data_IF_126561131998
#
_entry.id   IF_126561131998
#
_cell.length_a   1.000
_cell.length_b   1.000
_cell.length_c   1.000
_cell.angle_alpha   90.00
_cell.angle_beta   90.00
_cell.angle_gamma   90.00
#
_symmetry.space_group_name_H-M   'P 1'
#
loop_
_entity.id
_entity.type
_entity.pdbx_description
1 polymer ?
#
# COMPACT_ATOMS: atom_id res chain seq x y z
N UNK A 1 -34.83 19.30 -13.18
CA UNK A 1 -33.78 20.40 -12.89
C UNK A 1 -32.91 20.00 -11.53
N UNK A 2 -33.34 18.62 -10.46
CA UNK A 2 -32.59 18.79 -9.26
C UNK A 2 -31.56 18.02 -9.22
N UNK A 3 -31.93 17.05 -10.26
CA UNK A 3 -30.71 15.34 -10.19
C UNK A 3 -29.72 15.34 -10.99
N UNK A 4 -29.85 16.77 -11.92
CA UNK A 4 -28.32 17.43 -12.46
C UNK A 4 -27.35 17.91 -11.77
N UNK A 5 -28.16 18.89 -10.61
CA UNK A 5 -27.44 19.55 -10.56
C UNK A 5 -26.26 18.54 -8.81
N UNK A 6 -27.26 17.48 -8.58
CA UNK A 6 -26.34 16.82 -7.43
C UNK A 6 -25.43 16.27 -8.01
N UNK A 7 -25.61 15.21 -9.15
CA UNK A 7 -24.38 14.87 -10.27
C UNK A 7 -22.87 15.59 -10.01
N UNK A 8 -23.24 16.90 -10.79
CA UNK A 8 -22.40 17.71 -11.00
C UNK A 8 -21.59 18.19 -10.10
N UNK A 9 -22.39 18.61 -8.74
CA UNK A 9 -21.61 18.49 -7.30
C UNK A 9 -20.68 17.81 -6.44
N UNK A 10 -21.11 16.36 -7.13
CA UNK A 10 -20.23 14.75 -6.50
C UNK A 10 -18.81 15.02 -7.23
N UNK A 11 -19.12 15.11 -8.83
CA UNK A 11 -17.88 15.19 -9.79
C UNK A 11 -17.27 16.50 -9.00
N UNK A 12 -17.98 17.79 -9.15
CA UNK A 12 -16.60 18.54 -8.48
C UNK A 12 -15.97 18.22 -6.94
N UNK A 13 -16.87 17.37 -6.41
CA UNK A 13 -16.22 17.26 -4.91
C UNK A 13 -15.33 16.04 -5.30
N UNK A 14 -15.39 15.19 -6.35
CA UNK A 14 -14.43 14.00 -6.42
C UNK A 14 -13.26 14.56 -7.76
N UNK A 15 -13.68 15.45 -8.07
CA UNK A 15 -12.59 16.55 -8.55
C UNK A 15 -11.53 17.16 -7.41
N UNK A 16 -11.86 17.74 -6.86
CA UNK A 16 -11.63 18.44 -5.87
C UNK A 16 -10.27 17.79 -5.06
N UNK A 17 -10.99 16.57 -4.27
CA UNK A 17 -10.37 15.46 -4.15
C UNK A 17 -9.03 14.86 -4.61
N UNK A 18 -9.17 14.88 -5.95
CA UNK A 18 -8.71 14.24 -6.58
C UNK A 18 -7.28 14.85 -7.14
N UNK A 19 -7.51 16.41 -7.15
CA UNK A 19 -6.45 16.89 -8.10
C UNK A 19 -5.42 17.20 -6.58
N UNK A 20 -5.28 16.86 -5.49
CA UNK A 20 -4.69 17.39 -4.60
C UNK A 20 -3.71 16.13 -4.76
N UNK A 21 -5.01 14.67 -4.87
CA UNK A 21 -4.23 13.31 -4.75
C UNK A 21 -3.30 13.16 -5.76
N UNK A 22 -3.53 13.67 -7.26
CA UNK A 22 -3.24 13.35 -8.15
C UNK A 22 -1.87 14.50 -8.32
N UNK A 23 -1.67 15.96 -7.82
CA UNK A 23 -0.81 16.86 -7.73
C UNK A 23 0.34 16.00 -6.88
N UNK A 24 0.33 15.17 -5.75
CA UNK A 24 0.51 14.80 -4.56
C UNK A 24 1.83 13.57 -5.06
N UNK A 25 0.74 12.64 -6.09
CA UNK A 25 1.73 11.97 -7.04
C UNK A 25 2.99 12.22 -8.15
N UNK A 26 2.84 13.03 -8.68
CA UNK A 26 4.17 14.01 -9.47
C UNK A 26 4.93 14.34 -9.02
N UNK A 27 5.03 15.54 -8.59
CA UNK A 27 6.30 16.95 -8.24
C UNK A 27 6.00 16.85 -6.52
N UNK A 28 5.14 16.99 -6.04
CA UNK A 28 5.69 17.24 -4.67
C UNK A 28 6.33 16.40 -3.77
N UNK A 29 6.11 15.32 -4.49
CA UNK A 29 7.23 14.41 -3.28
C UNK A 29 8.30 14.10 -4.11
N UNK A 30 8.96 14.53 -5.15
CA UNK A 30 10.44 15.12 -5.67
C UNK A 30 10.91 16.49 -4.53
N UNK A 31 9.90 17.40 -4.06
CA UNK A 31 10.18 18.14 -3.22
C UNK A 31 10.33 17.63 -1.72
N UNK A 32 9.58 16.92 -1.36
CA UNK A 32 9.28 16.22 -0.01
C UNK A 32 10.02 15.26 0.19
N UNK A 33 10.80 14.61 -0.49
CA UNK A 33 12.36 13.68 -0.46
C UNK A 33 13.55 13.72 -1.15
N UNK A 34 13.64 15.48 -1.19
CA UNK A 34 14.88 15.81 -1.57
C UNK A 34 15.74 15.68 -2.56
N UNK A 35 14.86 14.89 -3.70
CA UNK A 35 15.95 14.76 -5.07
C UNK A 35 16.07 15.29 -5.36
N UNK A 36 16.21 16.49 -5.39
CA UNK A 36 17.07 17.39 -6.06
C UNK A 36 18.44 17.99 -5.04
N UNK A 37 18.66 17.51 -4.07
CA UNK A 37 20.10 17.24 -3.09
C UNK A 37 20.41 15.97 -2.74
N UNK A 38 19.63 15.28 -2.32
CA UNK A 38 19.32 13.63 -1.13
C UNK A 38 19.99 12.21 -2.25
N UNK A 39 20.73 11.73 -1.16
CA UNK A 39 21.05 10.52 -1.84
C UNK A 39 20.41 9.26 -2.19
N UNK A 40 20.95 8.46 -2.98
CA UNK A 40 19.95 7.75 -3.55
C UNK A 40 19.19 6.75 -2.41
N UNK A 41 19.69 6.66 -1.77
CA UNK A 41 19.32 6.10 -0.35
C UNK A 41 17.73 6.77 -0.12
N UNK A 42 17.34 7.58 -0.44
CA UNK A 42 16.41 8.69 0.50
C UNK A 42 15.13 8.14 -0.76
N UNK A 43 15.43 8.05 -2.62
CA UNK A 43 14.93 7.62 -3.17
C UNK A 43 14.36 5.96 -3.44
N UNK A 44 15.12 5.20 -3.05
CA UNK A 44 14.86 3.82 -2.90
C UNK A 44 13.68 3.71 -1.47
N UNK A 45 13.84 4.23 -0.45
CA UNK A 45 13.31 4.28 0.65
C UNK A 45 11.80 4.20 0.57
N UNK A 46 11.79 6.09 -0.09
CA UNK A 46 10.39 6.38 -1.02
C UNK A 46 9.17 5.30 -1.71
N UNK A 47 9.91 4.94 -2.40
CA UNK A 47 9.74 3.69 -3.37
C UNK A 47 9.29 2.50 -2.73
N UNK A 48 10.07 2.52 -1.93
CA UNK A 48 9.83 0.88 -1.05
C UNK A 48 8.41 1.16 -0.07
N UNK A 49 8.37 2.75 0.41
CA UNK A 49 7.45 2.46 1.58
C UNK A 49 6.26 2.76 0.53
N UNK A 50 6.05 3.59 -0.94
CA UNK A 50 4.78 3.71 -1.31
C UNK A 50 4.35 2.25 -2.15
N UNK A 51 5.19 1.01 -2.65
CA UNK A 51 5.17 -0.19 -2.71
C UNK A 51 4.01 -0.78 -1.74
N UNK A 52 5.19 -0.99 -0.40
CA UNK A 52 4.38 -1.07 0.98
C UNK A 52 2.71 -0.77 1.08
N UNK A 53 2.90 0.40 1.09
CA UNK A 53 1.42 0.97 1.22
C UNK A 53 0.20 0.44 0.46
N UNK A 54 0.44 0.17 -0.83
CA UNK A 54 -0.36 -0.33 -1.91
C UNK A 54 -0.63 -1.89 -1.50
N UNK A 55 0.67 -2.83 -1.79
CA UNK A 55 0.24 -3.89 -1.45
C UNK A 55 -0.29 -4.18 0.28
N UNK A 56 0.28 -3.73 1.32
CA UNK A 56 -0.50 -3.89 2.45
C UNK A 56 -2.20 -3.62 1.88
N UNK A 57 -2.70 -2.68 1.55
CA UNK A 57 -4.02 -2.50 1.16
C UNK A 57 -4.49 -3.64 0.34
N UNK A 58 -4.33 -3.98 -0.40
CA UNK A 58 -4.28 -4.77 -1.36
C UNK A 58 -4.48 -6.47 -0.15
N UNK A 59 -3.51 -6.70 0.55
CA UNK A 59 -3.22 -7.60 1.43
C UNK A 59 -4.68 -7.44 2.42
N UNK A 60 -4.88 -6.73 2.84
CA UNK A 60 -6.59 -6.72 3.57
C UNK A 60 -7.60 -6.95 2.94
N UNK A 61 -7.57 -6.33 1.35
CA UNK A 61 -8.81 -6.79 0.71
C UNK A 61 -8.81 -8.12 0.83
N UNK A 62 -7.87 -9.19 0.26
CA UNK A 62 -7.63 -10.46 0.51
C UNK A 62 -8.26 -11.13 1.48
N UNK A 63 -7.59 -10.57 2.71
CA UNK A 63 -8.13 -11.22 3.92
C UNK A 63 -9.65 -11.28 4.27
N UNK A 64 -10.23 -9.55 4.04
CA UNK A 64 -11.80 -9.74 3.87
C UNK A 64 -12.61 -10.20 3.20
N UNK A 65 -12.05 -10.63 1.89
CA UNK A 65 -12.84 -11.65 0.65
C UNK A 65 -13.01 -12.68 0.99
N UNK A 66 -11.96 -13.42 1.81
CA UNK A 66 -11.30 -14.76 2.27
C UNK A 66 -12.70 -14.77 3.47
N UNK A 67 -12.59 -13.74 4.13
CA UNK A 67 -13.54 -13.48 5.34
C UNK A 67 -15.15 -13.99 5.58
N UNK A 68 -15.57 -12.58 4.05
CA UNK A 68 -16.90 -12.74 3.53
C UNK A 68 -17.27 -14.22 2.96
N UNK A 69 -16.27 -14.79 2.59
CA UNK A 69 -16.52 -16.41 1.78
C UNK A 69 -16.94 -17.19 3.09
N UNK A 70 -15.98 -17.13 4.07
CA UNK A 70 -16.18 -17.97 5.33
C UNK A 70 -17.28 -17.29 6.11
N UNK A 71 -17.95 -16.35 6.34
CA UNK A 71 -18.66 -16.05 7.15
C UNK A 71 -19.95 -16.62 6.40
N UNK A 72 -19.99 -16.53 4.62
CA UNK A 72 -21.15 -16.83 3.85
C UNK A 72 -21.65 -18.19 3.61
N UNK A 73 -20.39 -19.42 4.26
CA UNK A 73 -19.79 -20.71 3.63
C UNK A 73 -21.68 -21.60 4.31
N UNK A 74 -22.16 -20.79 5.93
CA UNK A 74 -23.71 -21.88 5.95
C UNK A 74 -23.21 -23.36 6.40
N UNK A 75 -21.91 -23.35 7.02
CA UNK A 75 -21.95 -24.58 7.57
C UNK A 75 -21.68 -26.09 6.22
N UNK A 76 -21.02 -25.20 5.29
CA UNK A 76 -20.89 -26.23 4.45
C UNK A 76 -19.30 -26.50 4.20
N UNK A 77 -18.78 -27.62 4.87
CA UNK A 77 -16.98 -27.53 4.91
C UNK A 77 -16.19 -27.40 3.87
N UNK A 78 -16.61 -27.45 2.72
CA UNK A 78 -15.62 -27.53 1.17
C UNK A 78 -15.78 -25.94 1.11
N UNK A 79 -16.52 -24.98 1.26
CA UNK A 79 -16.58 -23.72 1.01
C UNK A 79 -15.65 -22.84 2.36
N UNK A 80 -15.84 -23.82 3.65
CA UNK A 80 -14.77 -23.08 4.38
C UNK A 80 -13.84 -23.66 4.42
N UNK A 81 -13.46 -24.77 4.00
CA UNK A 81 -12.09 -25.17 3.68
C UNK A 81 -11.17 -24.30 2.98
N UNK A 82 -12.09 -23.44 1.68
CA UNK A 82 -11.56 -22.74 0.13
C UNK A 82 -11.38 -21.48 1.12
N UNK A 83 -12.45 -21.08 1.80
CA UNK A 83 -12.23 -19.55 2.61
C UNK A 83 -11.11 -19.50 3.50
N UNK A 84 -11.08 -20.59 4.39
CA UNK A 84 -9.68 -20.35 5.14
C UNK A 84 -8.21 -20.20 4.16
N UNK A 85 -7.97 -21.00 3.47
CA UNK A 85 -6.89 -21.19 2.65
C UNK A 85 -6.57 -19.86 1.64
N UNK A 86 -7.48 -19.23 1.48
CA UNK A 86 -7.50 -17.76 1.01
C UNK A 86 -7.19 -16.72 1.92
N UNK A 87 -7.85 -16.85 3.09
CA UNK A 87 -7.18 -16.07 4.35
C UNK A 87 -5.50 -16.80 5.10
N UNK A 88 -5.68 -17.79 5.27
CA UNK A 88 -4.14 -18.18 5.54
C UNK A 88 -3.11 -17.77 4.28
N UNK A 89 -3.46 -17.56 3.10
CA UNK A 89 -2.27 -17.15 1.94
C UNK A 89 -2.50 -15.77 2.35
N UNK A 90 -3.50 -14.97 2.62
CA UNK A 90 -3.44 -13.32 2.56
C UNK A 90 -2.47 -13.51 3.64
N UNK A 91 -2.95 -14.15 5.17
CA UNK A 91 -2.12 -13.76 5.99
C UNK A 91 -0.40 -13.97 6.06
N UNK A 92 -0.06 -15.23 4.87
CA UNK A 92 1.10 -15.42 4.20
C UNK A 92 1.81 -14.25 3.68
N UNK A 93 1.27 -13.46 2.54
CA UNK A 93 1.39 -12.56 1.92
C UNK A 93 1.95 -11.15 3.15
N UNK A 94 0.89 -11.29 3.92
CA UNK A 94 0.78 -9.96 4.97
C UNK A 94 2.56 -10.33 5.36
N UNK A 95 3.18 -11.34 5.87
CA UNK A 95 4.17 -11.83 6.85
C UNK A 95 5.03 -11.58 5.62
N UNK A 96 5.08 -11.63 4.57
CA UNK A 96 6.29 -11.69 3.43
C UNK A 96 6.57 -10.02 3.11
N UNK A 97 5.44 -9.39 3.24
CA UNK A 97 5.77 -7.81 3.10
C UNK A 97 6.59 -7.53 4.17
N UNK A 98 6.47 -7.45 5.36
CA UNK A 98 7.01 -7.24 6.88
C UNK A 98 8.35 -7.83 6.34
N UNK A 99 8.51 -8.84 6.41
CA UNK A 99 9.90 -9.18 6.32
C UNK A 99 10.91 -8.80 5.25
N UNK A 100 10.08 -8.55 4.04
CA UNK A 100 10.95 -7.85 2.56
C UNK A 100 11.14 -6.22 3.11
N UNK A 101 10.32 -5.86 4.08
CA UNK A 101 10.50 -3.89 4.18
C UNK A 101 11.74 -4.19 5.73
N UNK A 102 11.97 -5.02 6.62
CA UNK A 102 12.73 -5.57 7.52
C UNK A 102 13.84 -5.83 6.66
N UNK A 103 14.12 -6.61 5.82
CA UNK A 103 15.20 -6.82 5.03
C UNK A 103 16.31 -5.82 4.31
N UNK A 104 14.93 -5.22 3.76
CA UNK A 104 15.53 -3.66 2.84
C UNK A 104 15.78 -2.93 3.62
N UNK A 105 15.17 -2.52 5.02
CA UNK A 105 15.79 -2.01 6.16
C UNK A 105 17.06 -1.88 6.69
N UNK A 106 17.54 -3.40 6.69
CA UNK A 106 18.46 -3.68 7.21
C UNK A 106 19.50 -3.86 6.47
N UNK A 107 19.40 -4.23 4.91
CA UNK A 107 20.48 -4.48 4.05
C UNK A 107 20.82 -2.23 4.17
N UNK A 108 20.46 -1.41 3.90
CA UNK A 108 20.61 0.06 3.82
C UNK A 108 21.35 0.46 5.21
N UNK A 109 21.13 -0.40 6.23
CA UNK A 109 21.44 -0.23 7.06
C UNK A 109 22.65 -0.56 7.39
N UNK A 110 23.06 -2.45 7.17
CA UNK A 110 24.45 -2.41 6.84
C UNK A 110 25.39 -1.62 5.45
N UNK A 111 24.85 -1.16 4.79
CA UNK A 111 25.59 -0.55 3.64
C UNK A 111 26.02 0.79 4.31
N UNK A 112 25.24 1.41 4.79
CA UNK A 112 25.55 2.75 5.59
C UNK A 112 26.92 2.44 6.57
N UNK A 113 26.66 1.41 7.56
CA UNK A 113 28.03 0.74 8.10
C UNK A 113 29.53 0.64 7.94
N UNK A 114 29.12 0.14 6.71
CA UNK A 114 30.00 -0.61 5.85
C UNK A 114 30.83 0.93 4.62
N UNK A 115 29.91 1.14 4.12
CA UNK A 115 30.79 2.66 3.66
C UNK A 115 31.17 4.02 4.52
N UNK A 116 31.37 3.57 6.01
CA UNK A 116 31.63 4.91 6.81
C UNK A 116 30.92 5.95 6.30
N UNK A 117 30.22 6.09 5.64
CA UNK A 117 28.96 7.07 5.88
C UNK A 117 28.27 7.50 7.08
N UNK A 118 29.24 7.16 7.95
CA UNK A 118 28.57 8.48 9.02
C UNK A 118 28.94 9.83 8.83
N UNK A 119 27.84 10.51 8.85
CA UNK A 119 27.81 11.77 8.78
C UNK A 119 29.26 12.83 8.96
#
# INVERSE_FOLDING_TARGET
MKKGLITAFSILIFALVVTPALAQFGVEYGTATGLGTKDIREGVMSVVNVLLGFLGIVAIIIILWGGFRWMTAGGNEEKVGEAKKIITAGIIGLVIIFIAYALAAFIITQLITATGATG
#
